data_IF_201913951748
#
_entry.id   IF_201913951748
#
_cell.length_a   1.000
_cell.length_b   1.000
_cell.length_c   1.000
_cell.angle_alpha   90.00
_cell.angle_beta   90.00
_cell.angle_gamma   90.00
#
_symmetry.space_group_name_H-M   'P 1'
#
loop_
_entity.id
_entity.type
_entity.pdbx_description
1 polymer ?
#
# COMPACT_ATOMS: atom_id res chain seq x y z
N UNK A 1 -3.60 -8.91 18.14
CA UNK A 1 -3.68 -9.52 16.84
C UNK A 1 -2.10 -9.65 16.99
N UNK A 2 -0.83 -9.11 16.42
CA UNK A 2 0.44 -9.26 16.50
C UNK A 2 0.95 -9.81 17.96
N UNK A 3 0.09 -9.48 18.96
CA UNK A 3 0.95 -9.47 20.20
C UNK A 3 0.69 -10.15 21.20
N UNK A 4 -0.06 -10.92 21.17
CA UNK A 4 -1.23 -12.26 21.28
C UNK A 4 -0.81 -13.26 21.12
N UNK A 5 -1.42 -14.27 22.48
CA UNK A 5 -0.84 -15.65 21.75
C UNK A 5 -1.57 -16.44 20.66
N UNK A 6 -0.65 -16.83 19.51
CA UNK A 6 -1.44 -17.62 19.03
C UNK A 6 -1.14 -16.27 17.44
N UNK A 7 -0.97 -15.81 17.90
CA UNK A 7 -0.29 -15.02 16.38
C UNK A 7 0.70 -15.35 15.61
N UNK A 8 0.76 -15.14 14.14
CA UNK A 8 1.97 -14.95 13.66
C UNK A 8 3.39 -15.12 13.54
N UNK A 9 3.39 -14.11 15.06
CA UNK A 9 5.08 -14.12 15.08
C UNK A 9 5.02 -14.78 16.41
N UNK A 10 4.54 -15.54 17.16
CA UNK A 10 4.77 -16.44 17.80
C UNK A 10 5.00 -17.88 17.20
N UNK A 11 4.41 -17.83 15.52
CA UNK A 11 4.65 -18.76 15.12
C UNK A 11 6.30 -19.13 14.37
N UNK A 12 6.54 -17.58 13.76
CA UNK A 12 7.81 -17.71 13.28
C UNK A 12 8.79 -17.62 14.83
N UNK A 13 8.22 -17.12 15.94
CA UNK A 13 9.36 -17.57 17.09
C UNK A 13 10.06 -19.07 16.87
N UNK A 14 8.75 -20.21 17.09
CA UNK A 14 8.95 -21.41 17.17
C UNK A 14 9.86 -21.89 16.26
N UNK A 15 9.25 -21.48 14.77
CA UNK A 15 10.11 -21.89 13.81
C UNK A 15 11.56 -21.27 13.48
N UNK A 16 11.56 -20.04 14.10
CA UNK A 16 13.49 -19.83 13.88
C UNK A 16 14.21 -19.74 15.13
N UNK A 17 13.39 -21.10 16.39
CA UNK A 17 13.79 -20.97 17.55
C UNK A 17 14.44 -20.09 18.34
N UNK A 18 13.48 -18.79 18.12
CA UNK A 18 13.77 -17.79 19.00
C UNK A 18 12.93 -17.61 20.05
N UNK A 19 13.04 -16.32 20.74
CA UNK A 19 11.53 -16.01 21.81
C UNK A 19 11.09 -14.70 21.29
N UNK A 20 9.68 -14.63 21.12
CA UNK A 20 9.30 -13.34 21.61
C UNK A 20 8.49 -13.04 22.65
N UNK A 21 8.74 -11.68 23.25
CA UNK A 21 8.62 -11.65 24.25
C UNK A 21 7.53 -10.48 24.36
N UNK A 22 5.88 -10.33 24.33
CA UNK A 22 5.06 -9.67 23.94
C UNK A 22 4.97 -8.54 24.95
N UNK A 23 4.93 -7.15 24.40
CA UNK A 23 4.58 -6.08 25.13
C UNK A 23 3.46 -6.71 26.56
N UNK A 24 2.66 -6.87 26.75
CA UNK A 24 2.17 -7.08 28.27
C UNK A 24 3.08 -7.33 29.12
N UNK A 25 4.09 -7.92 28.84
CA UNK A 25 5.17 -8.58 29.79
C UNK A 25 6.50 -7.77 29.43
N UNK A 26 6.66 -6.45 28.77
CA UNK A 26 7.55 -5.63 28.52
C UNK A 26 7.47 -4.30 29.55
N UNK A 27 6.19 -4.24 30.05
CA UNK A 27 5.75 -2.82 30.45
C UNK A 27 5.25 -1.95 30.17
N UNK A 28 4.78 -0.67 30.50
CA UNK A 28 4.02 0.51 30.08
C UNK A 28 4.85 1.67 28.82
N UNK A 29 4.17 1.48 27.45
CA UNK A 29 5.11 2.31 26.99
C UNK A 29 5.42 1.58 25.60
N UNK A 30 5.23 -0.07 25.53
CA UNK A 30 5.61 -1.08 24.59
C UNK A 30 4.49 -0.77 23.53
N UNK A 31 5.03 -0.78 22.29
CA UNK A 31 3.69 -0.32 21.23
C UNK A 31 4.16 -2.02 20.23
N UNK A 32 2.55 -2.62 20.49
CA UNK A 32 2.30 -3.91 20.41
C UNK A 32 3.16 -4.05 18.55
N UNK A 33 2.26 -3.18 17.64
CA UNK A 33 2.72 -3.19 16.28
C UNK A 33 4.37 -3.17 16.70
N UNK A 34 5.04 -2.39 16.48
CA UNK A 34 6.74 -2.14 16.45
C UNK A 34 7.32 -3.31 17.20
N UNK A 35 6.72 -3.54 18.50
CA UNK A 35 7.21 -4.57 19.07
C UNK A 35 7.49 -6.47 18.03
N UNK A 36 6.36 -6.39 17.47
CA UNK A 36 6.22 -7.52 16.58
C UNK A 36 7.17 -7.31 15.50
N UNK A 37 7.32 -6.20 15.21
CA UNK A 37 8.06 -6.05 13.49
C UNK A 37 9.61 -5.61 13.66
N UNK A 38 9.65 -5.32 15.14
CA UNK A 38 11.30 -5.22 15.47
C UNK A 38 11.74 -6.78 15.52
N UNK A 39 10.96 -7.74 16.66
CA UNK A 39 11.38 -9.15 16.39
C UNK A 39 11.06 -9.75 15.10
N UNK A 40 10.40 -9.53 14.34
CA UNK A 40 10.51 -10.67 12.85
C UNK A 40 11.65 -10.13 11.63
N UNK A 41 12.49 -8.62 12.34
CA UNK A 41 13.32 -8.11 11.16
C UNK A 41 14.57 -8.52 11.92
N UNK A 42 14.98 -8.24 13.27
CA UNK A 42 15.33 -7.86 14.02
C UNK A 42 15.91 -9.02 14.27
N UNK A 43 15.60 -9.89 14.96
CA UNK A 43 15.60 -11.19 15.75
C UNK A 43 15.26 -12.68 14.83
N UNK A 44 14.18 -12.23 14.60
CA UNK A 44 13.88 -13.69 13.44
C UNK A 44 14.46 -13.80 11.73
N UNK A 45 14.82 -12.51 12.01
CA UNK A 45 15.64 -12.42 10.55
C UNK A 45 14.49 -12.72 9.12
N UNK A 46 13.36 -12.54 9.90
CA UNK A 46 12.32 -12.45 8.32
C UNK A 46 12.11 -11.10 7.58
N UNK A 47 11.41 -11.43 6.73
CA UNK A 47 11.07 -9.78 5.88
C UNK A 47 9.28 -9.59 6.35
N UNK A 48 9.43 -8.56 6.68
CA UNK A 48 8.03 -8.14 7.21
C UNK A 48 6.50 -8.03 6.30
N UNK A 49 7.33 -8.33 4.86
CA UNK A 49 6.15 -8.13 3.97
C UNK A 49 5.98 -9.28 3.24
N UNK A 50 6.69 -10.60 3.87
CA UNK A 50 6.80 -11.23 3.23
C UNK A 50 7.51 -12.59 4.40
N UNK A 51 6.62 -12.95 5.37
CA UNK A 51 7.11 -13.47 6.60
C UNK A 51 7.95 -14.89 6.39
N UNK A 52 7.64 -15.57 5.37
CA UNK A 52 8.03 -16.93 5.03
C UNK A 52 10.00 -16.32 4.97
N UNK A 53 10.09 -15.74 3.99
CA UNK A 53 11.15 -15.12 3.82
C UNK A 53 12.27 -14.49 4.12
N UNK A 54 13.58 -14.44 3.96
CA UNK A 54 14.52 -13.86 4.95
C UNK A 54 14.30 -12.09 4.62
N UNK A 55 15.09 -11.60 5.81
CA UNK A 55 14.64 -9.75 6.15
C UNK A 55 15.40 -8.99 4.50
N UNK A 56 14.48 -8.86 4.03
CA UNK A 56 14.36 -7.98 3.01
C UNK A 56 14.65 -8.38 1.44
N UNK A 57 13.96 -9.08 1.80
CA UNK A 57 13.96 -10.33 0.01
C UNK A 57 12.66 -9.24 -0.58
N UNK A 58 11.80 -8.78 0.06
CA UNK A 58 10.68 -8.16 -1.35
C UNK A 58 11.30 -6.73 -1.64
N UNK A 59 11.95 -6.15 -1.31
CA UNK A 59 12.85 -5.12 -1.42
C UNK A 59 14.23 -5.39 -2.38
N UNK A 60 14.43 -6.94 -2.04
CA UNK A 60 15.78 -7.61 -3.15
C UNK A 60 15.10 -7.61 -4.56
N UNK A 61 13.45 -8.03 -4.41
CA UNK A 61 12.59 -8.42 -5.64
C UNK A 61 12.49 -6.94 -6.51
N UNK A 62 11.74 -6.39 -5.83
CA UNK A 62 11.34 -4.50 -6.44
C UNK A 62 12.52 -4.05 -6.97
N UNK A 63 13.95 -3.88 -6.07
CA UNK A 63 15.24 -3.67 -6.66
C UNK A 63 15.55 -4.38 -8.03
N UNK A 64 15.73 -5.21 -8.47
CA UNK A 64 15.79 -6.46 -9.24
C UNK A 64 14.94 -6.29 -10.52
N UNK A 65 13.59 -5.86 -10.03
CA UNK A 65 12.73 -5.63 -10.96
C UNK A 65 12.22 -4.30 -12.03
N UNK A 66 12.37 -3.42 -11.04
CA UNK A 66 12.32 -1.63 -11.19
C UNK A 66 13.15 -1.68 -12.63
N UNK A 67 14.44 -1.89 -12.48
CA UNK A 67 15.29 -1.27 -13.76
C UNK A 67 14.76 -1.97 -15.31
N UNK A 68 14.28 -3.40 -14.97
CA UNK A 68 14.02 -4.17 -15.93
C UNK A 68 12.70 -4.06 -16.66
N UNK A 69 11.57 -3.37 -15.83
CA UNK A 69 10.80 -2.42 -16.45
C UNK A 69 10.62 -2.11 -16.96
N UNK A 70 11.45 -0.79 -16.62
CA UNK A 70 12.14 0.79 -17.51
C UNK A 70 12.02 0.30 -19.00
N UNK A 71 12.52 -0.80 -19.01
CA UNK A 71 12.26 -1.55 -20.36
C UNK A 71 11.55 -1.68 -21.25
N UNK A 72 11.10 -1.28 -22.17
CA UNK A 72 9.53 -1.51 -22.86
C UNK A 72 9.70 -2.51 -23.21
N UNK A 73 10.61 -3.40 -24.00
CA UNK A 73 10.33 -4.55 -24.35
C UNK A 73 9.31 -5.56 -23.06
N UNK A 74 10.52 -5.41 -22.18
CA UNK A 74 10.25 -6.12 -21.23
C UNK A 74 9.28 -5.60 -20.52
N UNK A 75 8.78 -4.54 -20.26
CA UNK A 75 7.39 -3.86 -20.14
C UNK A 75 6.20 -4.77 -20.45
N UNK A 76 6.22 -4.91 -21.59
CA UNK A 76 5.54 -5.44 -23.22
C UNK A 76 4.64 -6.81 -22.63
N UNK A 77 6.38 -7.25 -22.81
CA UNK A 77 6.49 -9.15 -22.14
C UNK A 77 5.51 -9.43 -20.70
N UNK A 78 6.02 -8.45 -19.94
CA UNK A 78 5.28 -8.68 -18.69
C UNK A 78 4.07 -8.64 -18.32
N UNK A 79 3.55 -7.55 -18.76
CA UNK A 79 2.27 -7.06 -18.82
C UNK A 79 1.34 -8.01 -19.92
N UNK A 80 1.84 -8.30 -21.19
CA UNK A 80 1.24 -8.94 -22.00
C UNK A 80 0.07 -7.74 -22.93
N UNK A 81 0.52 -6.40 -22.45
CA UNK A 81 0.19 -5.34 -22.94
C UNK A 81 1.25 -4.83 -24.15
N UNK A 82 1.13 -4.11 -25.76
CA UNK A 82 1.53 -3.67 -25.81
C UNK A 82 1.03 -1.91 -25.63
N UNK A 83 1.90 -1.30 -24.95
CA UNK A 83 1.92 -0.27 -24.04
C UNK A 83 2.14 0.81 -25.04
N UNK A 84 3.10 0.56 -26.16
CA UNK A 84 2.67 1.52 -27.16
C UNK A 84 1.48 2.00 -27.92
N UNK A 85 0.20 1.00 -27.87
CA UNK A 85 -0.42 1.37 -28.42
C UNK A 85 -2.07 2.16 -27.40
N UNK A 86 -1.30 2.26 -26.01
CA UNK A 86 -1.80 3.02 -24.86
C UNK A 86 -1.62 4.47 -25.22
N UNK A 87 -2.17 5.69 -25.83
CA UNK A 87 -2.21 7.01 -26.17
C UNK A 87 -1.70 7.40 -25.30
N UNK A 88 -2.63 7.38 -23.69
CA UNK A 88 -2.29 7.96 -22.71
C UNK A 88 -0.79 7.84 -22.37
N UNK A 89 0.17 6.85 -22.49
CA UNK A 89 1.02 6.51 -21.85
C UNK A 89 2.09 8.31 -22.72
N UNK A 90 1.69 8.48 -23.74
CA UNK A 90 2.30 9.29 -24.52
C UNK A 90 2.56 10.74 -23.92
N UNK A 91 3.75 11.27 -24.09
CA UNK A 91 3.86 12.64 -23.35
C UNK A 91 3.25 13.98 -23.32
N UNK A 92 2.95 13.81 -25.19
CA UNK A 92 1.71 14.76 -26.33
C UNK A 92 0.36 14.88 -25.64
N UNK A 93 0.16 13.62 -25.00
CA UNK A 93 -1.25 12.95 -23.86
C UNK A 93 -1.52 13.75 -22.98
N UNK A 94 0.22 13.88 -22.08
CA UNK A 94 -0.06 14.36 -20.50
C UNK A 94 -0.41 16.00 -20.49
N UNK A 95 -0.79 16.93 -21.55
CA UNK A 95 -0.66 18.47 -21.45
C UNK A 95 -1.29 18.52 -19.99
N UNK A 96 -2.08 17.87 -19.53
CA UNK A 96 -2.99 18.04 -18.36
C UNK A 96 -2.87 16.88 -17.20
N UNK A 97 -1.56 16.64 -16.99
CA UNK A 97 -0.91 16.07 -15.94
C UNK A 97 -0.88 17.20 -14.89
N UNK A 98 -1.21 16.67 -13.68
CA UNK A 98 -1.00 17.21 -12.40
C UNK A 98 0.63 17.76 -12.41
N UNK A 99 0.92 18.85 -12.33
CA UNK A 99 1.84 19.72 -12.01
C UNK A 99 2.41 20.19 -10.80
N UNK A 100 3.65 19.66 -10.13
CA UNK A 100 3.97 20.19 -9.26
C UNK A 100 4.56 21.95 -9.68
N UNK A 101 3.57 22.93 -9.59
CA UNK A 101 3.53 24.26 -10.06
C UNK A 101 4.28 25.28 -8.82
N UNK A 102 5.55 25.57 -8.48
CA UNK A 102 6.25 26.68 -7.82
C UNK A 102 6.85 26.03 -6.98
N UNK A 103 8.06 26.64 -6.29
CA UNK A 103 8.29 26.51 -4.78
C UNK A 103 7.43 26.75 -4.01
N UNK A 104 6.41 25.55 -3.52
CA UNK A 104 5.58 25.47 -2.20
C UNK A 104 6.79 26.09 -1.20
N UNK A 105 6.61 27.21 -0.45
CA UNK A 105 6.90 27.56 0.15
C UNK A 105 6.92 26.07 1.81
N UNK A 106 7.88 25.61 2.10
CA UNK A 106 7.82 24.49 2.88
C UNK A 106 6.85 25.59 4.67
N UNK A 107 6.02 24.81 4.97
CA UNK A 107 5.54 25.15 5.84
C UNK A 107 6.36 24.71 7.42
N UNK A 108 6.51 25.66 8.08
CA UNK A 108 7.38 25.34 9.36
C UNK A 108 7.32 23.70 9.55
N UNK A 109 8.28 22.99 10.00
CA UNK A 109 8.21 21.56 10.37
C UNK A 109 6.96 21.40 11.68
N UNK A 110 6.20 20.41 11.35
CA UNK A 110 5.30 20.31 12.21
C UNK A 110 5.50 19.77 13.59
N UNK A 111 5.37 20.10 14.59
CA UNK A 111 5.84 19.76 15.78
C UNK A 111 5.56 18.11 15.80
N UNK A 112 4.87 17.04 15.54
CA UNK A 112 4.65 15.56 14.86
C UNK A 112 5.70 15.16 14.84
N UNK A 113 6.50 15.76 14.15
CA UNK A 113 8.11 14.88 14.16
C UNK A 113 9.13 14.60 15.22
N UNK A 114 8.62 15.33 16.41
CA UNK A 114 9.36 15.36 17.64
C UNK A 114 8.45 14.47 18.72
N UNK A 115 7.60 14.21 17.88
CA UNK A 115 6.15 13.22 18.75
C UNK A 115 6.92 11.66 19.02
N UNK A 116 6.79 10.89 19.60
CA UNK A 116 7.69 9.41 19.86
C UNK A 116 7.05 8.61 19.18
N UNK A 117 5.77 8.28 18.70
CA UNK A 117 5.09 7.69 17.76
C UNK A 117 5.91 7.74 16.95
N UNK A 118 6.12 8.88 15.95
CA UNK A 118 6.04 9.01 14.90
C UNK A 118 7.32 8.88 14.35
N UNK A 119 8.63 8.99 15.21
CA UNK A 119 9.67 8.99 14.65
C UNK A 119 10.11 7.89 14.37
N UNK A 120 9.68 6.32 15.04
CA UNK A 120 9.84 5.29 14.88
C UNK A 120 9.34 4.45 13.57
N UNK A 121 8.48 5.06 12.62
CA UNK A 121 8.20 5.01 11.69
C UNK A 121 8.53 5.73 10.24
N UNK A 122 9.70 7.00 10.88
CA UNK A 122 10.71 7.55 9.86
C UNK A 122 11.48 6.42 9.59
N UNK A 123 11.44 5.50 8.95
CA UNK A 123 12.60 5.32 8.41
C UNK A 123 12.92 5.91 7.71
N UNK A 124 14.65 6.27 7.65
CA UNK A 124 14.95 7.74 6.81
C UNK A 124 15.11 6.78 5.41
N UNK A 125 14.29 6.64 4.81
CA UNK A 125 14.42 6.39 2.90
C UNK A 125 15.18 6.94 2.63
N UNK A 126 16.39 6.32 2.32
CA UNK A 126 17.86 6.64 1.33
C UNK A 126 16.80 7.47 0.45
N UNK A 127 17.09 8.59 -0.11
CA UNK A 127 16.31 9.44 -1.43
C UNK A 127 16.74 8.60 -2.53
N UNK A 128 15.83 8.09 -2.62
CA UNK A 128 15.26 6.66 -3.78
C UNK A 128 15.36 7.40 -5.08
N UNK A 129 15.80 9.01 -5.26
CA UNK A 129 16.18 9.15 -6.20
C UNK A 129 18.10 9.74 -6.13
N UNK A 130 18.39 8.71 -7.02
CA UNK A 130 20.03 9.20 -6.91
C UNK A 130 19.76 10.23 -7.88
N UNK A 131 21.14 10.71 -8.41
CA UNK A 131 21.73 12.27 -8.89
C UNK A 131 20.72 12.43 -10.62
N UNK A 132 19.74 11.80 -10.86
CA UNK A 132 19.20 11.74 -12.12
C UNK A 132 17.79 12.28 -12.08
N UNK A 133 17.55 12.52 -11.30
CA UNK A 133 15.70 12.55 -10.66
C UNK A 133 15.01 11.13 -10.86
N UNK A 134 13.67 11.40 -11.14
CA UNK A 134 12.88 10.08 -10.94
C UNK A 134 13.00 9.77 -12.75
N UNK A 135 13.69 10.65 -13.32
CA UNK A 135 13.95 10.71 -14.79
C UNK A 135 14.88 9.48 -14.83
N UNK A 136 15.88 9.24 -14.18
CA UNK A 136 16.82 7.53 -14.33
C UNK A 136 15.94 6.31 -14.12
N UNK A 137 14.34 6.57 -13.69
CA UNK A 137 13.69 5.38 -13.87
C UNK A 137 12.91 5.15 -14.94
N UNK A 138 13.21 5.86 -15.73
CA UNK A 138 12.37 5.96 -16.88
C UNK A 138 12.56 4.83 -17.84
N UNK A 139 13.73 4.67 -18.06
CA UNK A 139 14.61 3.92 -18.77
C UNK A 139 14.68 4.05 -19.94
N UNK A 140 13.85 3.32 -21.25
CA UNK A 140 13.96 3.37 -22.41
C UNK A 140 12.77 3.99 -22.53
N UNK A 141 11.47 4.18 -22.02
CA UNK A 141 10.77 4.85 -22.64
C UNK A 141 10.14 5.86 -22.74
N UNK A 142 11.21 7.04 -22.71
CA UNK A 142 11.37 8.35 -23.46
C UNK A 142 11.65 8.66 -25.04
N UNK A 143 12.10 6.99 -25.23
CA UNK A 143 12.05 7.40 -26.86
C UNK A 143 10.67 6.50 -27.58
N UNK A 144 10.26 6.31 -26.73
CA UNK A 144 8.58 5.76 -27.75
C UNK A 144 7.97 6.71 -26.95
N UNK A 145 7.33 6.99 -25.98
CA UNK A 145 6.16 8.27 -25.40
C UNK A 145 6.65 9.19 -25.66
N UNK A 146 8.10 9.84 -25.60
CA UNK A 146 8.90 11.01 -25.16
C UNK A 146 8.82 11.57 -24.07
N UNK A 147 10.04 12.46 -24.54
CA UNK A 147 10.67 13.13 -22.66
C UNK A 147 9.36 13.63 -21.68
N UNK A 148 9.30 13.34 -20.41
CA UNK A 148 8.80 13.82 -19.64
C UNK A 148 9.06 15.54 -18.97
N UNK A 149 8.23 16.39 -18.48
CA UNK A 149 9.30 17.75 -17.74
C UNK A 149 9.36 16.75 -16.03
N UNK A 150 10.10 17.41 -15.60
CA UNK A 150 10.96 17.24 -14.13
C UNK A 150 10.04 17.02 -13.20
N UNK A 151 8.58 16.98 -13.24
CA UNK A 151 7.50 16.81 -12.60
C UNK A 151 6.71 15.80 -12.36
N UNK A 152 7.09 15.00 -13.53
CA UNK A 152 6.28 14.07 -14.38
C UNK A 152 7.45 12.61 -14.51
N UNK A 153 6.44 11.25 -14.80
CA UNK A 153 7.73 10.33 -14.86
C UNK A 153 6.74 9.02 -15.34
N UNK A 154 7.73 8.37 -16.35
CA UNK A 154 6.60 6.90 -16.49
C UNK A 154 6.39 5.80 -15.26
N UNK A 155 7.06 6.43 -14.03
CA UNK A 155 6.22 5.85 -12.79
C UNK A 155 6.19 4.08 -12.63
N UNK A 156 7.38 3.97 -12.85
CA UNK A 156 7.07 1.95 -12.47
C UNK A 156 7.82 1.87 -11.14
N UNK A 157 8.28 2.13 -10.20
CA UNK A 157 8.49 1.76 -8.95
C UNK A 157 7.39 2.98 -8.26
N UNK A 158 6.44 2.69 -8.43
CA UNK A 158 5.33 3.68 -7.99
C UNK A 158 5.51 4.01 -5.80
N UNK A 159 5.61 2.90 -5.71
CA UNK A 159 5.30 3.01 -4.02
C UNK A 159 6.50 3.36 -3.17
N UNK A 160 7.72 3.30 -3.39
CA UNK A 160 8.76 4.49 -2.84
C UNK A 160 8.19 6.24 -2.62
N UNK A 161 7.48 6.63 -3.92
CA UNK A 161 7.44 8.05 -4.21
C UNK A 161 5.66 8.26 -2.89
N UNK A 162 4.88 6.96 -3.11
CA UNK A 162 3.50 7.04 -2.21
C UNK A 162 4.16 6.65 -0.70
N UNK A 163 4.85 6.19 -0.08
CA UNK A 163 5.41 5.70 1.31
C UNK A 163 6.59 7.33 1.45
N UNK A 164 6.89 7.81 0.84
CA UNK A 164 7.83 9.18 1.13
C UNK A 164 6.75 10.41 0.86
N UNK A 165 5.85 10.42 0.18
CA UNK A 165 4.40 11.36 0.58
C UNK A 165 3.82 11.28 1.77
N UNK A 166 4.16 10.33 2.45
CA UNK A 166 3.10 10.18 3.67
C UNK A 166 4.24 9.96 4.96
N UNK A 167 5.37 9.65 4.96
CA UNK A 167 6.43 9.68 5.65
C UNK A 167 7.90 10.40 5.23
N UNK A 168 7.81 10.75 4.26
CA UNK A 168 9.47 11.51 3.82
C UNK A 168 9.86 12.76 4.59
N UNK A 169 10.40 12.75 4.24
CA UNK A 169 10.97 14.39 4.76
C UNK A 169 10.36 15.75 4.29
N UNK A 170 9.76 15.52 3.27
CA UNK A 170 9.01 16.30 2.23
C UNK A 170 7.37 16.43 2.78
N UNK A 171 6.54 15.19 3.36
CA UNK A 171 5.68 15.17 3.88
C UNK A 171 5.54 15.56 5.32
N UNK A 172 6.79 15.69 6.20
CA UNK A 172 6.94 16.20 7.01
C UNK A 172 7.67 18.10 6.90
N UNK A 173 7.99 18.45 6.08
CA UNK A 173 7.70 19.87 5.79
C UNK A 173 6.45 20.11 5.66
N UNK A 174 5.37 19.46 4.54
CA UNK A 174 4.45 19.99 4.37
C UNK A 174 3.15 19.66 5.58
N UNK A 175 3.78 19.55 6.67
CA UNK A 175 2.85 18.61 7.68
C UNK A 175 2.11 17.77 7.72
N UNK A 176 2.10 17.21 6.33
CA UNK A 176 1.67 15.39 5.85
C UNK A 176 1.99 14.67 7.53
N UNK A 177 0.78 14.41 8.63
CA UNK A 177 0.72 13.38 9.65
C UNK A 177 -0.27 12.17 8.81
N UNK A 178 0.39 11.24 9.00
CA UNK A 178 0.08 10.03 7.81
C UNK A 178 -0.49 9.10 9.04
N UNK A 179 -1.11 9.79 10.04
CA UNK A 179 -2.11 9.42 11.17
C UNK A 179 -3.21 10.26 10.95
N UNK A 180 -2.81 11.34 10.11
CA UNK A 180 -4.30 11.98 10.39
C UNK A 180 -5.38 11.45 10.22
N UNK A 181 -6.79 11.46 10.69
CA UNK A 181 -8.14 11.20 10.66
C UNK A 181 -8.54 11.02 9.56
N UNK A 182 -8.36 12.30 8.06
CA UNK A 182 -8.58 13.04 7.13
C UNK A 182 -8.15 11.97 6.45
N UNK A 183 -7.06 11.22 6.01
CA UNK A 183 -6.77 10.16 5.33
C UNK A 183 -7.72 8.98 5.11
N UNK A 184 -8.33 8.17 6.51
CA UNK A 184 -9.12 7.49 6.47
C UNK A 184 -10.42 7.55 6.36
N UNK A 185 -11.13 9.06 6.47
CA UNK A 185 -12.34 9.58 5.38
C UNK A 185 -12.08 10.40 4.21
N UNK A 186 -11.37 10.35 3.59
CA UNK A 186 -10.51 10.46 2.13
C UNK A 186 -10.88 8.99 1.64
N UNK A 187 -10.13 7.91 2.30
CA UNK A 187 -10.42 6.25 1.51
C UNK A 187 -12.06 6.39 1.38
N UNK A 188 -12.78 6.03 2.81
CA UNK A 188 -14.27 6.19 3.14
C UNK A 188 -15.08 7.27 1.98
N UNK A 189 -14.68 8.42 1.37
CA UNK A 189 -15.20 9.27 0.65
C UNK A 189 -14.57 8.28 -0.98
N UNK A 190 -13.61 7.97 -1.18
CA UNK A 190 -13.41 7.61 -2.61
C UNK A 190 -14.09 6.20 -3.09
N UNK A 191 -14.33 5.16 -2.25
CA UNK A 191 -15.01 3.94 -1.95
C UNK A 191 -16.64 4.20 -2.64
N UNK A 192 -17.17 5.75 -2.08
CA UNK A 192 -18.50 5.75 -2.61
C UNK A 192 -18.44 6.34 -3.81
N UNK A 193 -17.45 6.27 -4.51
CA UNK A 193 -17.11 6.47 -6.12
C UNK A 193 -16.43 5.41 -7.11
N UNK A 194 -15.50 4.92 -6.28
CA UNK A 194 -14.21 4.26 -7.03
C UNK A 194 -14.71 2.78 -6.36
N UNK A 195 -15.15 1.60 -7.79
CA UNK A 195 -14.73 0.30 -7.34
C UNK A 195 -13.76 -0.12 -6.60
N UNK A 196 -13.43 -0.53 -5.75
CA UNK A 196 -12.44 -1.23 -4.96
C UNK A 196 -11.76 -2.84 -4.42
N UNK A 197 -10.99 -2.65 -5.30
CA UNK A 197 -10.04 -4.30 -4.92
C UNK A 197 -9.11 -4.03 -4.27
N UNK A 198 -9.18 -4.96 -2.75
CA UNK A 198 -8.11 -5.00 -1.99
C UNK A 198 -7.36 -6.28 -1.94
N UNK A 199 -6.23 -6.32 -1.94
CA UNK A 199 -5.76 -8.25 -1.59
C UNK A 199 -5.45 -8.28 0.11
N UNK A 200 -5.85 -9.43 0.89
CA UNK A 200 -5.66 -9.96 1.64
C UNK A 200 -4.61 -10.58 1.45
N UNK A 201 -3.28 -10.38 1.91
CA UNK A 201 -2.14 -10.89 1.45
C UNK A 201 -1.52 -11.65 3.29
N UNK A 202 -1.55 -13.12 2.93
CA UNK A 202 -1.55 -13.52 4.42
C UNK A 202 -0.11 -13.63 5.07
N UNK A 203 0.90 -13.28 4.18
CA UNK A 203 2.41 -13.14 4.41
C UNK A 203 2.26 -11.67 4.65
N UNK A 204 1.99 -11.05 4.76
CA UNK A 204 1.84 -9.60 4.68
C UNK A 204 1.94 -9.18 6.53
N UNK A 205 2.84 -8.76 7.25
CA UNK A 205 2.83 -8.44 8.64
C UNK A 205 2.48 -6.87 9.04
N UNK A 206 2.24 -6.27 7.77
CA UNK A 206 1.93 -4.89 7.90
C UNK A 206 0.46 -4.50 7.36
N UNK A 207 0.19 -4.61 6.58
CA UNK A 207 -1.49 -4.92 6.64
C UNK A 207 -2.07 -5.79 6.39
N UNK A 208 -3.11 -5.81 8.03
CA UNK A 208 -3.94 -6.73 8.06
C UNK A 208 -5.43 -6.87 7.68
N UNK A 209 -5.75 -7.40 6.39
CA UNK A 209 -6.28 -7.06 5.35
C UNK A 209 -8.18 -7.09 6.86
N UNK A 210 -8.61 -7.93 7.41
CA UNK A 210 -9.51 -7.72 8.19
C UNK A 210 -9.67 -6.71 9.45
N UNK A 211 -8.43 -5.69 9.79
CA UNK A 211 -8.50 -4.82 10.74
C UNK A 211 -9.48 -3.45 9.71
N UNK A 212 -9.69 -3.60 8.42
CA UNK A 212 -9.80 -2.41 7.63
C UNK A 212 -11.28 -2.44 7.78
N UNK A 213 -12.14 -3.00 8.11
CA UNK A 213 -13.20 -3.10 8.46
C UNK A 213 -13.69 -2.35 9.95
N UNK A 214 -12.91 -2.94 11.14
CA UNK A 214 -13.44 -2.14 11.84
C UNK A 214 -12.70 -0.51 12.31
N UNK A 215 -11.87 -0.28 11.37
CA UNK A 215 -10.88 1.06 11.32
C UNK A 215 -11.90 1.90 10.46
N UNK A 216 -12.67 1.24 9.52
CA UNK A 216 -13.74 2.56 8.94
C UNK A 216 -14.46 2.06 9.69
N UNK A 217 -15.28 1.30 10.56
CA UNK A 217 -16.59 1.51 11.38
C UNK A 217 -16.04 2.54 12.62
N UNK A 218 -15.10 3.19 12.96
CA UNK A 218 -14.29 4.47 13.34
C UNK A 218 -15.72 5.41 12.64
N UNK A 219 -15.43 5.78 11.83
CA UNK A 219 -16.40 6.76 11.24
C UNK A 219 -18.11 6.76 11.09
N UNK A 220 -18.50 6.77 12.33
CA UNK A 220 -19.75 6.05 12.46
C UNK A 220 -20.61 7.71 12.02
N UNK A 221 -20.15 8.79 11.82
CA UNK A 221 -21.00 10.11 11.22
C UNK A 221 -20.73 10.02 9.75
N UNK A 222 -19.82 8.84 9.27
CA UNK A 222 -20.14 8.92 7.77
C UNK A 222 -20.90 7.57 7.59
N UNK A 223 -20.63 6.63 8.44
CA UNK A 223 -21.31 5.14 7.91
C UNK A 223 -22.19 4.83 8.82
N UNK A 224 -23.16 3.82 8.83
CA UNK A 224 -23.96 3.04 9.64
C UNK A 224 -23.51 1.55 9.72
N UNK A 225 -22.63 0.81 9.03
CA UNK A 225 -22.54 -0.51 8.93
C UNK A 225 -21.19 -0.69 8.15
N UNK A 226 -20.21 -1.15 8.76
CA UNK A 226 -19.38 -2.10 7.54
C UNK A 226 -19.03 -3.46 8.02
N UNK A 227 -19.22 -4.38 7.42
CA UNK A 227 -19.05 -5.82 7.68
C UNK A 227 -17.86 -6.59 6.76
N UNK A 228 -17.59 -7.36 7.73
CA UNK A 228 -16.54 -8.40 6.83
C UNK A 228 -17.52 -9.45 6.62
N UNK A 229 -17.60 -10.11 5.20
CA UNK A 229 -17.76 -11.59 4.57
C UNK A 229 -16.50 -11.99 4.03
N UNK A 230 -16.30 -13.00 4.63
CA UNK A 230 -14.98 -13.80 4.26
C UNK A 230 -15.03 -14.70 2.69
N UNK A 231 -16.50 -14.87 3.11
CA UNK A 231 -17.01 -16.32 2.28
C UNK A 231 -17.71 -15.53 1.36
N UNK A 232 -17.69 -14.73 1.21
CA UNK A 232 -18.45 -13.93 -0.14
C UNK A 232 -17.88 -13.40 -1.13
N UNK A 233 -17.99 -13.38 -2.39
CA UNK A 233 -19.83 -13.93 -3.56
C UNK A 233 -19.21 -15.84 -3.03
N UNK A 234 -20.06 -15.91 -2.85
CA UNK A 234 -20.02 -17.64 -2.78
C UNK A 234 -19.89 -17.92 -3.97
N UNK A 235 -18.85 -19.07 -3.98
CA UNK A 235 -18.98 -19.89 -5.39
C UNK A 235 -17.21 -19.29 -6.11
N UNK A 236 -16.50 -18.16 -5.70
CA UNK A 236 -15.76 -17.48 -5.89
C UNK A 236 -14.52 -18.40 -5.76
N UNK A 237 -13.33 -18.84 -6.52
CA UNK A 237 -12.46 -19.35 -6.21
C UNK A 237 -11.58 -18.68 -5.23
N UNK A 238 -11.40 -17.56 -4.67
CA UNK A 238 -10.83 -16.84 -3.69
C UNK A 238 -12.03 -15.64 -3.01
N UNK A 239 -12.78 -15.90 -2.34
CA UNK A 239 -14.17 -14.76 -1.57
C UNK A 239 -13.39 -14.54 -0.86
N UNK A 240 -14.53 -13.19 -0.35
CA UNK A 240 -13.85 -12.03 0.07
C UNK A 240 -14.50 -11.14 0.38
N UNK A 241 -15.26 -10.22 0.72
CA UNK A 241 -15.75 -8.63 0.64
C UNK A 241 -15.86 -8.02 1.48
N UNK A 242 -16.18 -6.99 1.66
CA UNK A 242 -16.63 -5.68 2.50
C UNK A 242 -17.44 -5.39 2.08
N UNK A 243 -18.66 -5.21 3.10
CA UNK A 243 -19.60 -4.62 2.35
C UNK A 243 -19.72 -3.00 3.24
N UNK A 244 -19.72 -2.17 2.98
CA UNK A 244 -20.10 -0.59 3.57
C UNK A 244 -21.42 0.26 3.18
N UNK A 245 -21.95 0.27 4.48
CA UNK A 245 -23.03 1.34 4.54
C UNK A 245 -23.20 2.58 5.17
N UNK A 246 -23.77 3.66 3.44
CA UNK A 246 -23.34 4.87 4.06
C UNK A 246 -24.42 5.68 5.07
N UNK A 247 -24.22 6.43 5.70
CA UNK A 247 -25.04 7.22 6.49
C UNK A 247 -25.79 8.31 5.35
N UNK A 248 -26.91 8.08 5.79
CA UNK A 248 -27.65 9.49 4.69
C UNK A 248 -27.21 11.13 4.89
N UNK A 249 -27.06 11.01 3.95
CA UNK A 249 -26.17 12.41 3.40
C UNK A 249 -25.11 12.47 3.14
N UNK A 250 -24.08 11.05 3.79
CA UNK A 250 -22.57 11.21 3.52
C UNK A 250 -22.56 11.54 2.43
N UNK A 251 -21.38 12.76 2.31
CA UNK A 251 -20.67 13.19 1.17
C UNK A 251 -21.84 12.97 -0.09
N UNK A 252 -23.13 14.10 0.19
CA UNK A 252 -23.93 13.84 -0.51
C UNK A 252 -24.74 12.80 -1.29
N UNK A 253 -24.76 11.42 -0.67
CA UNK A 253 -24.81 10.33 -1.63
C UNK A 253 -26.31 9.82 -1.02
N UNK A 254 -27.46 9.59 -2.12
CA UNK A 254 -28.76 9.32 -1.43
C UNK A 254 -28.70 8.34 -0.14
N UNK A 255 -29.67 8.51 0.61
CA UNK A 255 -29.52 7.52 1.69
C UNK A 255 -29.63 6.16 1.07
N UNK A 256 -29.31 5.14 1.72
CA UNK A 256 -29.33 3.75 1.97
C UNK A 256 -28.05 3.25 0.94
N UNK A 257 -27.30 4.01 0.69
CA UNK A 257 -25.94 4.19 -0.68
C UNK A 257 -25.35 2.89 0.37
N UNK A 258 -24.89 1.63 -0.46
CA UNK A 258 -24.42 0.74 -0.08
C UNK A 258 -22.80 0.34 -1.48
N UNK A 259 -21.82 0.15 -0.99
CA UNK A 259 -20.44 -0.14 -1.66
C UNK A 259 -19.81 -1.13 -0.78
N UNK A 260 -19.52 -1.73 -2.04
CA UNK A 260 -18.68 -3.23 -1.93
C UNK A 260 -16.82 -2.84 -2.14
N UNK A 261 -16.28 -3.63 -1.01
CA UNK A 261 -14.94 -3.37 -1.57
C UNK A 261 -14.58 -4.88 -1.87
N UNK A 262 -13.85 -5.51 -2.91
CA UNK A 262 -13.48 -7.13 -3.32
C UNK A 262 -12.38 -7.07 -2.96
N UNK A 263 -12.22 -8.17 -1.69
CA UNK A 263 -11.54 -8.26 -0.92
C UNK A 263 -11.05 -10.39 -0.75
N UNK A 264 -10.02 -10.32 -2.00
CA UNK A 264 -9.44 -11.95 -2.23
C UNK A 264 -8.49 -12.15 -1.05
N UNK A 265 -8.42 -13.52 -0.54
CA UNK A 265 -7.58 -13.86 0.38
C UNK A 265 -6.24 -14.59 -0.49
N UNK A 266 -4.87 -14.62 -0.34
CA UNK A 266 -3.79 -14.94 -0.96
C UNK A 266 -2.58 -15.28 0.37
N UNK A 267 -2.56 -16.48 -0.16
CA UNK A 267 -1.10 -16.96 0.40
C UNK A 267 0.19 -16.50 -0.59
N UNK A 268 0.41 -14.69 -0.35
CA UNK A 268 0.89 -14.61 -0.91
C UNK A 268 2.05 -12.90 -0.09
N UNK A 269 2.95 -12.46 -0.40
CA UNK A 269 3.29 -11.38 0.10
C UNK A 269 2.82 -10.22 0.28
N UNK A 270 2.89 -9.13 0.59
CA UNK A 270 2.48 -7.91 0.49
C UNK A 270 2.38 -7.66 -1.49
N UNK A 271 3.22 -8.07 -2.33
CA UNK A 271 3.22 -7.80 -3.88
C UNK A 271 2.33 -9.05 -4.11
N UNK A 272 1.40 -9.14 -4.16
CA UNK A 272 0.64 -10.44 -4.59
C UNK A 272 0.85 -10.66 -5.72
N UNK A 273 0.87 -9.59 -6.99
CA UNK A 273 1.65 -9.91 -8.51
C UNK A 273 2.53 -10.66 -8.40
N UNK A 274 3.23 -10.18 -7.42
CA UNK A 274 4.97 -11.16 -8.06
C UNK A 274 4.69 -12.61 -7.17
N UNK A 275 4.05 -13.08 -6.05
CA UNK A 275 3.77 -14.40 -5.70
C UNK A 275 2.73 -15.36 -6.24
N UNK A 276 1.07 -14.82 -6.82
CA UNK A 276 0.00 -14.97 -7.18
C UNK A 276 -0.49 -14.51 -8.71
N UNK A 277 0.59 -14.15 -9.28
CA UNK A 277 0.48 -13.37 -11.03
C UNK A 277 -0.95 -13.66 -11.74
N UNK A 278 -1.09 -15.09 -11.69
CA UNK A 278 -2.21 -15.63 -12.62
C UNK A 278 -3.23 -15.67 -11.52
N UNK A 279 -3.11 -15.98 -10.76
CA UNK A 279 -4.43 -15.70 -9.33
C UNK A 279 -5.00 -14.41 -9.50
N UNK A 280 -4.27 -13.38 -9.16
CA UNK A 280 -4.97 -12.22 -9.02
C UNK A 280 -5.13 -11.54 -11.01
N UNK A 281 -4.54 -11.77 -11.61
CA UNK A 281 -5.19 -11.24 -13.24
C UNK A 281 -6.27 -11.96 -13.22
N UNK A 282 -6.94 -13.12 -13.26
CA UNK A 282 -8.33 -13.94 -12.92
C UNK A 282 -9.12 -12.98 -12.00
N UNK A 283 -8.96 -12.94 -10.97
CA UNK A 283 -9.63 -12.45 -9.84
C UNK A 283 -9.73 -10.83 -9.94
N UNK A 284 -8.94 -10.06 -10.81
CA UNK A 284 -9.41 -8.86 -11.60
C UNK A 284 -10.01 -8.62 -12.56
N UNK A 285 -9.73 -9.69 -13.50
CA UNK A 285 -10.63 -10.11 -14.74
C UNK A 285 -11.94 -10.41 -14.26
N UNK A 286 -12.38 -11.60 -13.57
CA UNK A 286 -13.78 -11.68 -13.11
C UNK A 286 -14.34 -10.09 -12.07
N UNK A 287 -13.44 -9.83 -11.48
CA UNK A 287 -14.11 -8.19 -11.02
C UNK A 287 -14.36 -7.47 -11.61
N UNK A 288 -13.90 -7.12 -12.87
CA UNK A 288 -14.20 -5.85 -13.80
C UNK A 288 -15.26 -6.73 -15.21
N UNK A 289 -15.47 -8.09 -15.10
CA UNK A 289 -16.55 -8.49 -15.70
C UNK A 289 -17.81 -8.36 -15.39
N UNK A 290 -18.50 -7.67 -16.23
CA UNK A 290 -19.56 -7.48 -15.90
C UNK A 290 -21.06 -8.24 -15.82
#
# INVERSE_FOLDING_TARGET
>A
MHDEPGSVVFDIAAETGTTFVPCAQQGPGCDPFQNAIDFVELVAMRDRFAHPQPVGWLFEQIDALGPRLSDLPTAETFFGVELSAVPDLYASARTNAYRGVGSVKAPSVGPWLTAAPHAATLVPTPPVVGPGGGAALDGNFPQTFGDLPAYDTYYMPSNYVVLDSFYGSYSATFGIDPYEELHARNFVRNLAYVETFVTNAAWDLVIWGPAIPAAMAEHDDLLTDVTWEPDEPMGAERPGRIVVHYAPGAFGLPAGTIREIRMPAYQASHTVPLDAPVEIAADIEAWLSP
#
